data_IF_498993891600
#
_entry.id   IF_498993891600
#
_cell.length_a   1.000
_cell.length_b   1.000
_cell.length_c   1.000
_cell.angle_alpha   90.00
_cell.angle_beta   90.00
_cell.angle_gamma   90.00
#
_symmetry.space_group_name_H-M   'P 1'
#
loop_
_entity.id
_entity.type
_entity.pdbx_description
1 polymer ?
#
# COMPACT_ATOMS: atom_id res chain seq x y z
N UNK A 1 11.28 -13.49 -2.78
CA UNK A 1 12.64 -12.19 -2.66
C UNK A 1 11.80 -11.17 -2.20
N UNK A 2 11.11 -11.41 -1.05
CA UNK A 2 10.27 -10.02 -0.17
C UNK A 2 11.12 -8.92 -0.23
N UNK A 3 10.77 -8.08 -1.22
CA UNK A 3 10.85 -6.65 -1.25
C UNK A 3 10.97 -6.03 0.01
N UNK A 4 12.10 -5.49 0.28
CA UNK A 4 12.12 -4.93 1.65
C UNK A 4 11.17 -3.14 0.81
N UNK A 5 10.17 -3.00 1.28
CA UNK A 5 9.60 -2.00 0.98
C UNK A 5 9.84 -0.67 1.76
N UNK A 6 10.19 -1.03 3.20
CA UNK A 6 10.60 -0.32 4.02
C UNK A 6 11.44 0.72 3.92
N UNK A 7 12.94 -0.67 3.46
CA UNK A 7 14.25 -0.08 2.82
C UNK A 7 13.71 1.02 1.68
N UNK A 8 13.18 0.74 0.94
CA UNK A 8 12.74 1.68 -0.26
C UNK A 8 12.33 2.82 -0.12
N UNK A 9 11.60 2.73 1.11
CA UNK A 9 10.61 4.33 1.57
C UNK A 9 11.67 5.08 2.48
N UNK A 10 12.60 4.52 3.40
CA UNK A 10 14.04 4.86 3.59
C UNK A 10 14.78 5.67 2.96
N UNK A 11 15.11 5.15 1.81
CA UNK A 11 16.00 5.37 1.10
C UNK A 11 15.34 6.74 -0.03
N UNK A 12 14.35 6.96 -0.39
CA UNK A 12 13.45 7.85 -0.84
C UNK A 12 13.30 9.26 -0.26
N UNK A 13 13.13 8.96 1.50
CA UNK A 13 13.21 10.25 2.36
C UNK A 13 14.41 10.40 2.61
N UNK A 14 15.16 9.72 2.73
CA UNK A 14 16.65 9.99 2.77
C UNK A 14 17.31 11.05 1.79
N UNK A 15 17.57 10.48 0.29
CA UNK A 15 17.73 11.55 -1.22
C UNK A 15 16.90 12.80 -0.37
N UNK A 16 15.07 12.57 -0.90
CA UNK A 16 14.90 14.04 -0.60
C UNK A 16 14.83 14.96 0.47
N UNK A 17 15.67 14.42 1.71
CA UNK A 17 16.37 15.40 2.64
C UNK A 17 17.43 15.87 2.48
N UNK A 18 18.18 15.25 2.06
CA UNK A 18 19.29 15.61 1.48
C UNK A 18 19.53 17.07 0.31
N UNK A 19 18.62 16.49 -0.95
CA UNK A 19 17.98 17.48 -1.72
C UNK A 19 17.66 18.99 -1.27
N UNK A 20 16.55 18.62 -0.31
CA UNK A 20 16.17 19.39 0.34
C UNK A 20 16.83 20.70 1.24
N UNK A 21 18.02 19.90 1.82
CA UNK A 21 18.75 20.64 2.69
C UNK A 21 19.86 21.74 2.08
N UNK A 22 20.14 21.16 0.56
CA UNK A 22 21.11 21.34 -0.35
C UNK A 22 20.41 23.26 -0.86
N UNK A 23 18.92 23.32 -0.46
CA UNK A 23 17.92 24.07 -0.63
C UNK A 23 17.87 24.97 0.43
N UNK A 24 18.28 24.56 1.98
CA UNK A 24 18.04 25.27 2.66
C UNK A 24 16.20 25.34 3.56
N UNK A 25 15.68 24.00 3.31
CA UNK A 25 14.89 23.66 3.50
C UNK A 25 14.61 22.50 3.93
N UNK A 26 13.34 22.19 5.03
CA UNK A 26 12.82 20.91 5.74
C UNK A 26 11.89 20.70 5.00
N UNK A 27 11.76 19.83 4.94
CA UNK A 27 10.44 18.92 4.73
C UNK A 27 10.09 18.01 5.76
N UNK A 28 8.50 17.96 5.76
CA UNK A 28 7.83 16.57 6.30
C UNK A 28 7.46 15.58 5.57
N UNK A 29 7.04 14.54 5.77
CA UNK A 29 6.64 13.07 5.16
C UNK A 29 5.30 12.99 5.20
N UNK A 30 4.56 12.52 4.29
CA UNK A 30 3.59 12.04 4.45
C UNK A 30 3.38 10.73 3.92
N UNK A 31 2.12 9.48 4.24
CA UNK A 31 2.05 8.57 3.51
C UNK A 31 0.57 8.19 3.44
N UNK A 32 -0.08 8.24 2.35
CA UNK A 32 -1.07 7.23 2.23
C UNK A 32 -1.38 5.85 2.18
N UNK A 33 -1.97 4.96 3.01
CA UNK A 33 -2.48 4.19 3.17
C UNK A 33 -3.90 3.53 3.69
N UNK A 34 -4.42 2.42 3.02
CA UNK A 34 -5.69 1.79 3.42
C UNK A 34 -5.60 1.05 4.58
N UNK A 35 -6.73 0.99 5.64
CA UNK A 35 -6.18 0.16 6.83
C UNK A 35 -8.00 -0.54 6.94
N UNK A 36 -7.17 -2.00 7.30
CA UNK A 36 -8.51 -3.48 7.66
C UNK A 36 -7.92 -3.58 8.54
N UNK A 37 -8.78 -3.46 10.41
CA UNK A 37 -8.07 -3.15 11.06
C UNK A 37 -9.32 -4.37 11.74
N UNK A 38 -8.89 -5.04 13.03
CA UNK A 38 -9.59 -5.53 13.76
C UNK A 38 -9.52 -6.74 14.84
N UNK A 39 -9.95 -7.07 15.80
CA UNK A 39 -9.12 -7.34 17.12
C UNK A 39 -8.24 -8.50 16.96
N UNK A 40 -8.58 -9.38 15.88
CA UNK A 40 -7.65 -10.13 15.46
C UNK A 40 -7.06 -10.08 14.52
N UNK A 41 -5.49 -10.83 13.69
CA UNK A 41 -5.46 -10.76 12.53
C UNK A 41 -6.14 -11.53 11.68
N UNK A 42 -7.24 -12.52 12.07
CA UNK A 42 -7.64 -13.67 11.16
C UNK A 42 -9.05 -12.75 11.14
N UNK A 43 -9.67 -11.94 11.60
CA UNK A 43 -10.92 -11.16 11.08
C UNK A 43 -10.37 -10.47 10.32
N UNK A 44 -9.48 -9.53 10.30
CA UNK A 44 -8.84 -8.55 9.34
C UNK A 44 -8.36 -9.45 8.09
N UNK A 45 -7.80 -10.53 7.63
CA UNK A 45 -7.64 -10.92 6.74
C UNK A 45 -8.82 -11.55 6.11
N UNK A 46 -9.60 -12.24 6.94
CA UNK A 46 -11.01 -12.48 6.30
C UNK A 46 -11.75 -11.69 5.26
N UNK A 47 -11.44 -10.23 6.32
CA UNK A 47 -12.84 -9.20 5.53
C UNK A 47 -11.75 -8.53 3.97
N UNK A 48 -10.35 -8.79 4.30
CA UNK A 48 -9.19 -8.72 2.79
C UNK A 48 -9.81 -9.90 1.89
N UNK A 49 -10.07 -10.73 2.21
CA UNK A 49 -10.49 -11.80 1.36
C UNK A 49 -11.76 -11.52 0.90
N UNK A 50 -12.91 -12.02 1.67
CA UNK A 50 -14.15 -11.06 1.48
C UNK A 50 -14.19 -10.11 0.71
N UNK A 51 -13.38 -9.07 0.76
CA UNK A 51 -13.58 -7.40 -0.44
C UNK A 51 -12.77 -8.39 -1.87
N UNK A 52 -11.71 -8.96 -1.19
CA UNK A 52 -11.18 -9.77 -2.46
C UNK A 52 -12.20 -10.54 -3.65
N UNK A 53 -12.84 -11.55 -2.69
CA UNK A 53 -14.11 -12.24 -3.31
C UNK A 53 -15.00 -11.43 -3.97
N UNK A 54 -15.68 -10.23 -3.32
CA UNK A 54 -16.14 -9.19 -3.75
C UNK A 54 -15.91 -8.72 -5.69
N UNK A 55 -14.96 -8.79 -6.13
CA UNK A 55 -14.20 -8.42 -7.18
C UNK A 55 -14.32 -9.00 -8.37
N UNK A 56 -15.00 -8.42 -9.64
CA UNK A 56 -15.68 -9.30 -10.19
C UNK A 56 -13.95 -9.89 -11.38
N UNK A 57 -13.55 -10.79 -11.09
CA UNK A 57 -12.47 -10.78 -12.50
C UNK A 57 -12.53 -10.26 -13.76
N UNK A 58 -13.69 -10.41 -14.59
CA UNK A 58 -13.59 -9.22 -15.66
C UNK A 58 -13.53 -8.20 -15.38
N UNK A 59 -13.96 -7.29 -14.16
CA UNK A 59 -13.64 -5.81 -14.44
C UNK A 59 -11.77 -5.77 -13.54
N UNK A 60 -11.41 -6.70 -12.71
CA UNK A 60 -10.27 -6.80 -12.80
C UNK A 60 -9.47 -6.84 -14.11
N UNK A 61 -9.43 -7.60 -14.96
CA UNK A 61 -8.65 -7.79 -16.00
C UNK A 61 -8.98 -6.39 -16.72
N UNK A 62 -10.22 -5.63 -16.77
CA UNK A 62 -10.64 -4.64 -17.62
C UNK A 62 -9.64 -3.51 -17.05
N UNK A 63 -9.78 -3.55 -15.85
CA UNK A 63 -8.68 -2.35 -14.96
C UNK A 63 -7.47 -2.37 -15.37
N UNK A 64 -6.77 -4.15 -14.78
CA UNK A 64 -5.68 -4.12 -15.34
C UNK A 64 -5.14 -3.77 -16.49
N UNK A 65 -5.87 -4.10 -17.41
CA UNK A 65 -5.33 -3.33 -19.15
C UNK A 65 -5.45 -2.26 -19.69
N UNK A 66 -6.44 -1.31 -18.74
CA UNK A 66 -6.06 0.01 -18.55
C UNK A 66 -4.70 0.55 -18.22
N UNK A 67 -4.67 0.04 -16.46
CA UNK A 67 -3.36 0.83 -16.07
C UNK A 67 -2.17 0.30 -16.52
N UNK A 68 -2.23 -0.92 -17.02
CA UNK A 68 -0.87 -1.37 -17.98
C UNK A 68 -0.57 0.09 -18.96
N UNK A 69 -1.52 0.54 -19.56
CA UNK A 69 -1.22 1.98 -20.54
C UNK A 69 -0.99 2.78 -19.76
N UNK A 70 -0.82 2.68 -18.48
CA UNK A 70 -0.27 4.05 -18.05
C UNK A 70 1.02 4.32 -17.97
N UNK A 71 1.48 5.79 -18.46
CA UNK A 71 2.93 6.02 -18.14
C UNK A 71 3.21 6.47 -17.12
N UNK A 72 2.73 6.64 -15.96
CA UNK A 72 3.04 6.38 -14.84
C UNK A 72 4.19 5.70 -14.32
N UNK A 73 5.00 5.92 -13.33
CA UNK A 73 5.95 5.32 -12.49
C UNK A 73 5.44 4.54 -11.50
N UNK A 74 4.32 5.44 -10.99
CA UNK A 74 4.01 5.43 -9.63
C UNK A 74 3.10 3.94 -10.00
N UNK A 75 1.95 3.91 -10.82
CA UNK A 75 1.53 3.03 -11.22
C UNK A 75 2.45 1.87 -11.67
N UNK A 76 3.60 2.26 -12.70
CA UNK A 76 4.13 0.42 -12.95
C UNK A 76 4.88 0.14 -11.70
N UNK A 77 5.32 0.78 -10.80
CA UNK A 77 5.72 0.01 -9.43
C UNK A 77 4.67 -0.62 -9.10
N UNK A 78 3.20 -0.11 -8.72
CA UNK A 78 2.42 -0.85 -7.86
C UNK A 78 2.17 -2.09 -9.06
N UNK A 79 2.06 -1.93 -10.26
CA UNK A 79 1.86 -3.50 -11.08
C UNK A 79 2.70 -4.65 -11.06
N UNK A 80 3.78 -4.22 -10.67
CA UNK A 80 4.88 -4.48 -10.14
C UNK A 80 4.91 -5.79 -8.90
N UNK A 81 4.32 -4.84 -7.91
CA UNK A 81 3.62 -5.95 -6.63
C UNK A 81 3.04 -6.71 -6.64
N UNK A 82 2.26 -7.01 -7.38
CA UNK A 82 1.20 -8.12 -7.46
C UNK A 82 1.41 -8.51 -9.05
N UNK A 83 1.30 -8.28 -9.81
CA UNK A 83 1.95 -8.66 -11.24
C UNK A 83 0.55 -9.16 -11.94
N UNK A 84 -0.51 -8.21 -11.65
CA UNK A 84 -1.98 -8.50 -12.24
C UNK A 84 -2.83 -9.86 -11.39
N UNK A 85 -2.20 -10.47 -10.61
CA UNK A 85 -2.70 -11.63 -10.43
C UNK A 85 -3.67 -11.45 -9.19
N UNK A 86 -4.22 -12.06 -8.24
CA UNK A 86 -4.51 -12.76 -7.04
C UNK A 86 -3.75 -13.02 -5.85
N UNK A 87 -2.71 -14.01 -6.79
CA UNK A 87 -1.97 -14.62 -5.67
C UNK A 87 -0.76 -13.94 -5.24
N UNK A 88 -0.29 -13.93 -4.03
CA UNK A 88 0.94 -12.99 -3.05
C UNK A 88 0.78 -11.62 -3.09
N UNK A 89 -0.65 -11.48 -2.85
CA UNK A 89 -1.19 -9.98 -2.57
C UNK A 89 -0.26 -9.77 -1.23
N UNK A 90 -0.26 -10.23 -0.59
CA UNK A 90 0.42 -9.67 1.03
C UNK A 90 1.98 -9.76 0.13
N UNK A 91 2.66 -8.28 0.09
CA UNK A 91 3.97 -8.22 -0.40
C UNK A 91 4.68 -7.69 0.84
N UNK A 92 4.19 -7.71 1.83
CA UNK A 92 5.20 -7.38 3.39
C UNK A 92 3.85 -7.92 4.20
N UNK A 93 4.91 -8.33 5.68
CA UNK A 93 3.75 -8.73 6.80
C UNK A 93 2.73 -7.47 6.80
N UNK A 94 1.56 -7.68 7.03
CA UNK A 94 0.64 -6.97 7.19
C UNK A 94 0.43 -6.03 6.30
N UNK A 95 1.21 -6.02 5.33
CA UNK A 95 0.78 -5.18 3.73
C UNK A 95 0.26 -5.68 2.76
N UNK A 96 -1.12 -5.73 2.13
CA UNK A 96 -1.70 -5.70 1.39
C UNK A 96 -2.27 -5.12 0.21
N UNK A 97 -1.70 -5.73 -1.00
CA UNK A 97 -1.43 -5.25 -2.31
C UNK A 97 -2.59 -5.15 -3.56
N UNK A 98 -3.66 -6.19 -3.11
CA UNK A 98 -5.24 -6.88 -3.34
C UNK A 98 -5.96 -5.20 -3.71
N UNK A 99 -6.07 -4.19 -3.43
CA UNK A 99 -6.84 -3.12 -3.67
C UNK A 99 -6.50 -2.50 -4.96
N UNK A 100 -5.04 -2.61 -5.43
CA UNK A 100 -4.39 -2.04 -6.56
C UNK A 100 -4.79 -3.02 -7.70
N UNK A 101 -5.60 -3.92 -7.60
CA UNK A 101 -6.34 -4.86 -8.47
C UNK A 101 -7.35 -4.32 -9.54
N UNK A 102 -8.22 -3.54 -8.61
CA UNK A 102 -9.81 -2.68 -8.94
C UNK A 102 -9.74 -1.18 -8.84
N UNK A 103 -8.35 -0.81 -8.48
CA UNK A 103 -8.48 1.11 -8.33
C UNK A 103 -6.84 1.43 -8.62
N UNK A 104 -6.97 1.98 -9.96
CA UNK A 104 -5.41 2.71 -10.29
C UNK A 104 -4.83 3.92 -9.13
N UNK A 105 -3.90 3.69 -8.75
CA UNK A 105 -2.65 4.63 -7.83
C UNK A 105 -2.27 3.39 -6.82
N UNK A 106 -1.03 4.26 -6.22
CA UNK A 106 -0.28 3.84 -4.87
C UNK A 106 -0.99 3.31 -4.15
N UNK A 107 -1.82 2.39 -4.06
CA UNK A 107 -2.45 2.33 -2.70
C UNK A 107 -2.30 0.84 -2.55
N UNK A 108 -1.49 0.62 -0.68
CA UNK A 108 -1.49 -0.68 0.39
C UNK A 108 -2.55 -0.54 0.94
N UNK A 109 -2.76 -1.40 1.47
CA UNK A 109 -3.93 -1.69 2.91
C UNK A 109 -2.73 -2.42 4.20
N UNK A 110 -3.13 -1.97 4.89
CA UNK A 110 -2.37 -2.22 6.45
C UNK A 110 -3.53 -2.99 7.19
N UNK A 111 -3.06 -4.54 7.09
CA UNK A 111 -4.53 -5.63 7.34
C UNK A 111 -3.74 -6.24 8.46
N UNK A 112 -4.35 -6.27 9.61
CA UNK A 112 -3.61 -6.97 11.00
C UNK A 112 -4.94 -6.79 12.06
N UNK A 113 -4.45 -7.05 13.20
CA UNK A 113 -4.59 -6.95 14.44
C UNK A 113 -4.92 -5.26 14.74
N UNK A 114 -5.63 -4.49 15.81
CA UNK A 114 -5.10 -2.93 16.37
C UNK A 114 -3.55 -3.21 16.23
N UNK A 115 -3.27 -4.07 16.63
CA UNK A 115 -1.86 -3.93 17.42
C UNK A 115 -0.59 -4.14 16.30
N UNK A 116 -0.69 -5.24 15.49
CA UNK A 116 -0.50 -5.26 14.34
C UNK A 116 -0.04 -3.80 13.58
N UNK A 117 -1.53 -3.36 13.26
CA UNK A 117 -1.47 -2.29 12.19
C UNK A 117 -0.90 -0.93 13.10
N UNK A 118 -0.96 -0.54 14.52
CA UNK A 118 -0.43 0.00 15.36
C UNK A 118 1.09 0.31 15.36
N UNK A 119 1.88 -1.07 14.97
CA UNK A 119 3.28 -1.39 15.03
C UNK A 119 3.82 -1.30 13.46
N UNK A 120 3.17 -1.40 12.62
CA UNK A 120 3.42 -0.79 11.10
C UNK A 120 3.16 0.90 10.98
N UNK A 121 2.53 1.35 11.72
CA UNK A 121 2.66 2.87 11.45
C UNK A 121 4.16 3.41 12.59
N UNK A 122 4.27 2.90 13.44
CA UNK A 122 5.18 2.83 14.25
C UNK A 122 6.46 2.86 13.52
N UNK A 123 6.66 1.59 12.59
CA UNK A 123 7.96 1.69 11.74
C UNK A 123 8.00 2.69 11.15
N UNK A 124 6.72 3.07 10.28
CA UNK A 124 6.43 4.08 9.02
C UNK A 124 7.11 5.16 9.72
N UNK A 125 6.71 5.77 10.93
CA UNK A 125 6.83 6.78 12.08
C UNK A 125 8.48 6.79 12.21
N UNK A 126 9.06 5.80 12.66
CA UNK A 126 10.66 5.68 12.84
C UNK A 126 11.19 5.50 11.31
N UNK A 127 10.91 5.51 10.05
CA UNK A 127 11.52 6.16 9.02
C UNK A 127 11.24 7.86 8.39
N UNK A 128 10.53 8.42 9.21
CA UNK A 128 10.34 10.22 9.42
C UNK A 128 9.18 10.27 8.68
N UNK A 129 8.39 9.35 8.75
CA UNK A 129 6.59 9.85 8.18
C UNK A 129 6.10 10.31 9.35
N UNK A 130 5.73 11.46 9.27
CA UNK A 130 5.21 12.30 10.09
C UNK A 130 3.73 12.11 10.10
N UNK A 131 3.02 12.16 8.44
CA UNK A 131 2.01 12.12 8.48
C UNK A 131 1.18 11.49 7.62
N UNK A 132 -0.29 10.75 8.26
CA UNK A 132 -1.16 9.45 7.85
C UNK A 132 -2.31 9.49 7.23
N UNK A 133 -2.54 9.64 6.10
CA UNK A 133 -3.82 10.07 5.31
C UNK A 133 -4.73 8.09 5.51
N UNK A 134 -5.20 8.30 5.83
CA UNK A 134 -6.02 6.51 6.43
C UNK A 134 -7.08 6.70 5.29
N UNK A 135 -7.23 5.30 4.97
CA UNK A 135 -8.54 5.44 3.87
C UNK A 135 -9.23 4.06 4.54
N UNK A 136 -10.42 4.30 4.27
CA UNK A 136 -11.32 2.77 4.26
C UNK A 136 -11.52 2.34 3.11
N UNK A 137 -10.71 1.05 3.52
CA UNK A 137 -11.97 0.14 2.13
C UNK A 137 -12.72 -0.13 2.12
N UNK A 138 -14.15 -0.23 1.21
CA UNK A 138 -15.06 -0.63 1.01
C UNK A 138 -15.68 -1.29 0.17
N UNK A 139 -16.25 -2.47 -0.22
CA UNK A 139 -16.41 -3.24 -1.51
C UNK A 139 -17.60 -2.15 -1.89
N UNK A 140 -17.43 -2.30 -3.56
CA UNK A 140 -18.74 -1.71 -4.10
C UNK A 140 -19.93 -2.16 -3.73
N UNK A 141 -20.89 -1.64 -3.08
CA UNK A 141 -22.42 -2.40 -3.28
C UNK A 141 -22.74 -2.35 -4.44
#
# INVERSE_FOLDING_TARGET
MVSNLFAQVAEKIAWLRKLAAEQGRTLRFGIRLHVITRDTARQAWAEADRLLAGFDPETVKSVQAGLARSESEGQRRMLALHGGSRDGLEIHPNLWAGIGLVRGGAGTVLVGSHDEVADRIKEYHALGIDEFVLCRVSAPG
#
